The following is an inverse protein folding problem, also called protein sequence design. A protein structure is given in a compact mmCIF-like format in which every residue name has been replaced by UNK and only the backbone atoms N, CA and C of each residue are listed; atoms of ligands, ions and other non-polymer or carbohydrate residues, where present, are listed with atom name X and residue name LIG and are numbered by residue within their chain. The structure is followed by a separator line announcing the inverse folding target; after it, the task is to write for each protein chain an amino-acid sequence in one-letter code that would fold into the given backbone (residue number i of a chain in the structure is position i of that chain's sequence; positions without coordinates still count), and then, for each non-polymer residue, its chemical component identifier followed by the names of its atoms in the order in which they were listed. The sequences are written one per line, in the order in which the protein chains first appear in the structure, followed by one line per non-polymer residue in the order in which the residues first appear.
data_IF_516872057132
#
_entry.id   IF_516872057132
#
_cell.length_a   1.000
_cell.length_b   1.000
_cell.length_c   1.000
_cell.angle_alpha   90.00
_cell.angle_beta   90.00
_cell.angle_gamma   90.00
#
_symmetry.space_group_name_H-M   'P 1'
#
loop_
_entity.id
_entity.type
_entity.pdbx_description
1 polymer ?
#
# COMPACT_ATOMS: atom_id res chain seq x y z
N UNK A 1 19.65 -1.71 2.08
CA UNK A 1 20.45 -0.37 2.90
C UNK A 1 21.80 -0.70 3.21
N UNK A 2 22.23 -2.20 2.73
CA UNK A 2 23.18 -2.75 2.54
C UNK A 2 24.15 -2.21 1.35
N UNK A 3 23.07 -1.34 0.59
CA UNK A 3 24.16 -1.39 -0.58
C UNK A 3 24.35 -2.26 -1.71
N UNK A 4 23.70 -3.21 -1.47
CA UNK A 4 24.32 -4.51 -2.46
C UNK A 4 23.74 -4.13 -3.83
N UNK A 5 23.01 -3.09 -3.89
CA UNK A 5 22.40 -3.05 -5.60
C UNK A 5 21.97 -1.42 -5.27
N UNK A 6 22.18 -0.64 -6.60
CA UNK A 6 21.73 0.34 -7.03
C UNK A 6 20.76 0.24 -8.52
N UNK A 7 20.04 1.04 -8.76
CA UNK A 7 19.09 1.75 -9.71
C UNK A 7 19.35 2.83 -10.12
N UNK A 8 19.28 3.22 -11.25
CA UNK A 8 19.37 4.62 -12.01
C UNK A 8 18.03 4.98 -11.57
N UNK A 9 17.29 4.04 -12.09
CA UNK A 9 15.78 4.44 -11.37
C UNK A 9 14.66 3.26 -11.39
N UNK A 10 14.81 2.94 -10.56
CA UNK A 10 14.27 1.91 -9.75
C UNK A 10 12.66 1.45 -10.16
N UNK A 11 12.39 2.97 -10.73
CA UNK A 11 10.64 2.75 -11.31
C UNK A 11 10.52 2.58 -12.99
N UNK A 12 12.18 2.36 -13.21
CA UNK A 12 12.29 2.06 -14.22
C UNK A 12 13.35 1.39 -14.78
N UNK A 13 13.34 0.29 -14.47
CA UNK A 13 14.43 -0.64 -14.64
C UNK A 13 14.64 -1.54 -16.13
N UNK A 14 16.24 -1.03 -16.72
CA UNK A 14 16.88 -1.56 -17.91
C UNK A 14 16.72 -3.44 -17.17
N UNK A 15 17.11 -3.57 -18.57
CA UNK A 15 16.83 -5.02 -18.89
C UNK A 15 17.95 -5.73 -17.35
N UNK A 16 19.39 -5.18 -17.57
CA UNK A 16 20.12 -5.55 -17.00
C UNK A 16 20.43 -5.06 -15.56
N UNK A 17 19.20 -4.50 -15.00
CA UNK A 17 19.15 -4.48 -13.69
C UNK A 17 18.16 -5.27 -13.16
N UNK A 18 16.97 -5.50 -14.21
CA UNK A 18 16.03 -6.46 -14.07
C UNK A 18 16.79 -7.93 -13.20
N UNK A 19 17.84 -8.13 -14.44
CA UNK A 19 18.77 -9.48 -14.28
C UNK A 19 20.15 -9.73 -12.82
N UNK A 20 19.77 -8.57 -12.74
CA UNK A 20 21.28 -8.29 -11.72
C UNK A 20 19.61 -8.75 -10.30
N UNK A 21 18.82 -7.80 -10.26
CA UNK A 21 17.84 -7.88 -9.46
C UNK A 21 17.39 -9.22 -8.84
N UNK A 22 17.24 -10.25 -9.95
CA UNK A 22 16.69 -11.22 -10.22
C UNK A 22 17.73 -12.54 -9.51
N UNK A 23 19.23 -12.51 -9.91
CA UNK A 23 20.44 -13.00 -9.60
C UNK A 23 20.05 -12.93 -7.91
N UNK A 24 20.22 -11.52 -7.52
CA UNK A 24 20.30 -11.39 -5.94
C UNK A 24 19.29 -12.18 -5.13
N UNK A 25 18.11 -12.08 -5.39
CA UNK A 25 16.66 -12.90 -4.86
C UNK A 25 16.89 -13.85 -5.00
N UNK A 26 17.54 -14.88 -6.08
CA UNK A 26 18.04 -15.98 -6.48
C UNK A 26 18.76 -16.31 -5.25
N UNK A 27 19.28 -16.02 -4.87
CA UNK A 27 20.62 -16.13 -3.75
C UNK A 27 20.38 -16.56 -2.80
N UNK A 28 18.92 -15.20 -2.19
CA UNK A 28 18.41 -14.99 -1.22
C UNK A 28 17.35 -16.30 -1.04
N UNK A 29 17.12 -16.35 -1.65
CA UNK A 29 15.92 -17.71 -2.00
C UNK A 29 17.14 -18.77 -1.72
N UNK A 30 17.97 -19.45 -2.04
CA UNK A 30 18.85 -20.72 -2.14
C UNK A 30 19.63 -20.49 -0.50
N UNK A 31 19.64 -18.91 -0.13
CA UNK A 31 19.61 -18.92 1.62
C UNK A 31 18.64 -19.00 2.47
N UNK A 32 17.72 -19.52 2.04
CA UNK A 32 16.65 -19.55 2.55
C UNK A 32 15.32 -18.48 3.37
N UNK A 33 16.06 -17.28 2.81
CA UNK A 33 15.12 -15.50 3.13
C UNK A 33 13.39 -15.69 2.56
N UNK A 34 13.03 -16.56 1.73
CA UNK A 34 11.74 -16.52 1.47
C UNK A 34 11.07 -18.31 1.57
N UNK A 35 10.18 -18.18 2.55
CA UNK A 35 9.13 -19.42 3.00
C UNK A 35 7.74 -18.92 2.56
N UNK A 36 7.25 -17.93 1.77
CA UNK A 36 6.17 -18.66 1.38
C UNK A 36 5.79 -17.20 -0.20
N UNK A 37 4.82 -17.18 -0.64
CA UNK A 37 4.46 -16.07 -1.54
C UNK A 37 3.37 -15.76 -1.77
N UNK A 38 2.53 -14.78 -1.72
CA UNK A 38 0.74 -14.46 -1.79
C UNK A 38 0.60 -13.88 -2.48
N UNK A 39 -0.74 -13.83 -3.29
CA UNK A 39 -1.39 -12.96 -4.15
C UNK A 39 -2.70 -12.35 -3.64
N UNK A 40 -3.22 -12.79 -2.44
CA UNK A 40 -4.03 -11.71 -1.94
C UNK A 40 -4.43 -11.11 -0.32
N UNK A 41 -4.68 -10.65 0.29
CA UNK A 41 -4.92 -9.96 1.54
C UNK A 41 -4.99 -10.88 2.38
N UNK A 42 -5.89 -11.91 2.06
CA UNK A 42 -5.73 -13.16 2.52
C UNK A 42 -5.01 -14.27 2.97
N UNK A 43 -3.94 -14.10 1.70
CA UNK A 43 -2.86 -14.69 1.87
C UNK A 43 -1.62 -14.73 2.96
N UNK A 44 -1.88 -13.14 2.38
CA UNK A 44 -0.52 -12.34 3.17
C UNK A 44 -0.64 -12.27 5.22
N UNK A 45 -2.52 -12.23 5.05
CA UNK A 45 -2.71 -12.48 7.00
C UNK A 45 -2.60 -13.25 6.93
N UNK A 46 -3.23 -15.23 6.49
CA UNK A 46 -2.77 -16.15 6.80
C UNK A 46 -1.17 -16.53 7.15
N UNK A 47 -0.23 -16.05 6.82
CA UNK A 47 1.07 -16.13 7.00
C UNK A 47 1.53 -15.52 8.61
N UNK A 48 0.93 -14.23 8.56
CA UNK A 48 1.05 -13.82 9.67
C UNK A 48 0.67 -14.45 11.00
N UNK A 49 -0.71 -14.79 10.74
CA UNK A 49 -1.14 -15.29 11.78
C UNK A 49 -0.36 -16.97 12.08
N UNK A 50 0.00 -17.79 11.18
CA UNK A 50 0.45 -19.03 11.19
C UNK A 50 1.97 -18.45 12.02
N UNK A 51 2.37 -17.54 12.14
CA UNK A 51 3.58 -16.76 12.30
C UNK A 51 5.00 -17.84 11.62
N UNK A 52 4.70 -17.90 10.45
CA UNK A 52 5.40 -18.39 9.30
C UNK A 52 6.66 -17.49 8.71
N UNK A 53 6.68 -15.79 8.95
CA UNK A 53 6.92 -14.69 8.75
C UNK A 53 7.81 -13.70 9.66
N UNK A 54 8.80 -13.53 9.48
CA UNK A 54 9.17 -12.30 10.03
C UNK A 54 9.11 -11.20 9.69
N UNK A 55 9.23 -10.79 8.40
CA UNK A 55 8.64 -10.16 7.51
C UNK A 55 8.14 -10.21 6.53
N UNK A 56 7.23 -9.36 5.69
CA UNK A 56 6.61 -9.00 4.60
C UNK A 56 5.86 -7.94 3.67
N UNK A 57 6.16 -7.42 2.85
CA UNK A 57 5.17 -6.63 2.62
C UNK A 57 3.57 -7.11 2.56
N UNK A 58 2.55 -5.75 3.15
CA UNK A 58 1.43 -6.14 2.90
C UNK A 58 0.63 -4.90 2.48
N UNK A 59 -0.91 -4.27 2.22
CA UNK A 59 -1.31 -2.56 1.97
C UNK A 59 -1.62 -2.58 3.65
N UNK A 60 -1.12 -1.01 3.43
CA UNK A 60 -0.85 -0.23 4.69
C UNK A 60 -2.11 -0.66 5.74
N UNK A 61 -3.60 -0.69 5.04
CA UNK A 61 -4.78 -0.60 5.45
C UNK A 61 -5.13 -1.97 6.81
N UNK A 62 -4.52 -3.22 6.26
CA UNK A 62 -4.28 -3.90 6.73
C UNK A 62 -3.64 -4.45 8.16
N UNK A 63 -2.84 -2.91 8.37
CA UNK A 63 -2.12 -3.24 9.72
C UNK A 63 -3.24 -2.76 10.66
N UNK A 64 -4.23 -2.08 10.24
CA UNK A 64 -5.12 -1.91 11.18
C UNK A 64 -6.55 -3.18 11.93
N UNK A 65 -6.17 -4.62 11.44
CA UNK A 65 -6.62 -5.81 11.55
C UNK A 65 -5.93 -6.89 11.86
N UNK A 66 -5.17 -6.26 12.08
CA UNK A 66 -4.40 -7.58 12.42
C UNK A 66 -4.48 -8.48 13.83
N UNK A 67 -5.38 -8.14 14.80
CA UNK A 67 -6.05 -9.27 15.44
C UNK A 67 -5.13 -8.97 16.26
N UNK A 68 -4.54 -10.36 16.91
CA UNK A 68 -3.58 -11.05 17.85
C UNK A 68 -2.51 -10.43 17.52
N UNK A 69 -2.26 -10.30 16.44
CA UNK A 69 -0.86 -10.13 15.88
C UNK A 69 -0.66 -8.50 15.74
N UNK A 70 -1.08 -7.89 16.37
CA UNK A 70 -1.34 -6.09 16.82
C UNK A 70 0.08 -5.96 17.39
N UNK A 71 0.59 -7.09 18.80
CA UNK A 71 1.45 -6.79 20.06
C UNK A 71 2.75 -7.64 19.01
N UNK A 72 3.07 -8.20 17.92
CA UNK A 72 3.85 -9.05 17.24
C UNK A 72 4.81 -7.87 16.01
N UNK A 73 3.89 -7.47 15.52
CA UNK A 73 4.29 -7.19 14.54
C UNK A 73 4.04 -5.88 14.26
N UNK A 74 4.31 -4.91 13.07
CA UNK A 74 4.60 -3.56 13.03
C UNK A 74 4.75 -3.13 11.88
N UNK A 75 4.05 -2.29 11.42
CA UNK A 75 4.51 -1.45 9.83
C UNK A 75 5.79 -0.78 10.28
N UNK A 76 6.96 -1.39 9.16
CA UNK A 76 8.28 -0.48 9.12
C UNK A 76 8.42 0.59 7.95
N UNK A 77 9.22 1.60 8.19
CA UNK A 77 9.51 2.71 7.48
C UNK A 77 10.93 2.75 6.99
N UNK A 78 11.16 1.47 5.40
CA UNK A 78 12.06 1.16 5.42
C UNK A 78 13.41 2.85 5.14
N UNK A 79 14.63 2.69 5.15
CA UNK A 79 14.80 3.97 4.82
C UNK A 79 15.45 4.73 3.55
N UNK A 80 14.98 3.27 3.07
CA UNK A 80 14.95 3.64 1.39
C UNK A 80 13.70 4.45 0.69
N UNK A 81 12.60 4.45 2.14
CA UNK A 81 11.14 4.69 1.11
C UNK A 81 11.00 3.36 1.01
N UNK A 82 9.54 3.60 0.59
CA UNK A 82 8.44 2.81 0.14
C UNK A 82 7.89 2.98 -1.08
N UNK A 83 7.15 1.59 -1.50
CA UNK A 83 6.49 1.63 -2.86
C UNK A 83 5.11 2.11 -2.50
N UNK A 84 4.74 3.12 -3.17
CA UNK A 84 3.40 3.62 -3.55
C UNK A 84 2.46 3.57 -4.55
N UNK A 85 1.04 3.74 -4.74
CA UNK A 85 0.06 3.70 -5.50
C UNK A 85 -0.83 5.23 -5.64
N UNK A 86 -1.36 5.24 -6.35
CA UNK A 86 -2.20 6.42 -6.94
C UNK A 86 -3.14 5.49 -7.42
N UNK A 87 -4.61 5.78 -7.46
CA UNK A 87 -5.87 5.17 -8.44
C UNK A 87 -6.17 6.71 -9.06
N UNK A 88 -6.78 6.69 -10.02
CA UNK A 88 -7.29 7.55 -11.01
C UNK A 88 -9.01 7.24 -11.48
N UNK A 89 -9.74 7.40 -11.70
CA UNK A 89 -10.67 7.64 -12.69
C UNK A 89 -10.50 8.10 -13.61
N UNK A 90 -11.07 7.66 -14.94
CA UNK A 90 -10.51 8.28 -16.53
C UNK A 90 -11.88 8.23 -17.28
N UNK A 91 -12.52 8.92 -17.81
CA UNK A 91 -13.56 9.06 -18.70
C UNK A 91 -13.06 8.28 -19.82
N UNK A 92 -13.84 7.61 -20.91
CA UNK A 92 -13.59 6.87 -21.91
C UNK A 92 -13.69 7.53 -23.20
N UNK A 93 -13.13 7.83 -23.90
CA UNK A 93 -13.25 8.87 -24.73
C UNK A 93 -14.26 9.08 -25.72
N UNK A 94 -15.34 7.89 -25.76
CA UNK A 94 -16.00 8.30 -26.28
C UNK A 94 -17.49 8.01 -25.55
N UNK A 95 -17.68 8.78 -24.79
CA UNK A 95 -18.62 9.39 -23.77
C UNK A 95 -19.00 10.29 -24.50
N UNK A 96 -20.35 10.45 -24.57
CA UNK A 96 -21.37 11.49 -25.17
C UNK A 96 -22.41 11.73 -24.19
N UNK A 97 -23.19 13.17 -24.25
CA UNK A 97 -24.24 13.01 -24.01
C UNK A 97 -24.51 13.11 -22.33
N UNK A 98 -25.83 12.60 -21.86
CA UNK A 98 -26.36 12.05 -20.88
C UNK A 98 -25.33 11.12 -20.14
N UNK A 99 -24.59 10.53 -20.72
CA UNK A 99 -23.72 9.50 -19.97
C UNK A 99 -21.98 10.21 -19.30
N UNK A 100 -21.95 10.87 -20.62
CA UNK A 100 -20.82 12.19 -20.27
C UNK A 100 -21.12 12.52 -19.11
N UNK A 101 -22.02 13.62 -18.93
CA UNK A 101 -22.05 13.90 -17.81
C UNK A 101 -22.33 13.29 -16.52
N UNK A 102 -23.27 12.18 -16.31
CA UNK A 102 -23.02 11.06 -15.48
C UNK A 102 -21.53 10.61 -14.93
N UNK A 103 -20.64 10.87 -15.74
CA UNK A 103 -19.06 10.54 -15.70
C UNK A 103 -18.73 11.67 -14.83
N UNK A 104 -19.29 12.99 -15.10
CA UNK A 104 -19.06 13.81 -14.73
C UNK A 104 -19.51 14.12 -13.20
N UNK A 105 -20.54 13.68 -12.74
CA UNK A 105 -21.28 13.89 -11.67
C UNK A 105 -20.68 12.72 -11.03
N UNK A 106 -20.42 11.93 -11.17
CA UNK A 106 -19.36 10.57 -10.47
C UNK A 106 -18.24 11.11 -10.22
N UNK A 107 -17.20 11.57 -10.90
CA UNK A 107 -16.05 11.88 -10.34
C UNK A 107 -16.32 13.04 -9.57
N UNK A 108 -17.36 14.54 -9.38
CA UNK A 108 -17.42 14.96 -8.69
C UNK A 108 -17.85 14.77 -7.33
N UNK A 109 -18.78 13.59 -7.22
CA UNK A 109 -19.23 13.18 -5.78
C UNK A 109 -17.55 12.14 -5.15
N UNK A 110 -17.16 12.09 -6.03
CA UNK A 110 -15.48 11.42 -5.20
C UNK A 110 -14.68 12.44 -4.84
N UNK A 111 -14.91 13.80 -5.80
CA UNK A 111 -14.53 14.38 -5.64
C UNK A 111 -14.86 15.73 -4.01
N UNK A 112 -15.87 15.57 -4.29
CA UNK A 112 -16.50 16.38 -2.48
C UNK A 112 -16.58 16.67 -1.32
N UNK A 113 -16.17 15.63 -0.88
CA UNK A 113 -15.42 15.58 0.15
C UNK A 113 -15.55 14.31 1.00
N UNK A 114 -17.22 13.86 0.85
CA UNK A 114 -17.11 12.96 1.61
C UNK A 114 -16.75 11.61 1.43
N UNK A 115 -16.50 10.94 -0.12
CA UNK A 115 -16.08 9.28 -0.80
C UNK A 115 -14.52 10.27 0.03
N UNK A 116 -13.73 10.85 0.73
CA UNK A 116 -12.27 11.44 0.51
C UNK A 116 -12.79 10.94 2.32
N UNK A 117 -13.34 11.42 3.19
CA UNK A 117 -13.52 11.04 4.47
C UNK A 117 -13.45 9.66 4.57
N UNK A 118 -14.67 8.64 4.05
CA UNK A 118 -14.65 7.22 4.36
C UNK A 118 -13.66 6.73 3.56
N UNK A 119 -12.73 6.95 2.68
CA UNK A 119 -11.38 6.62 2.02
C UNK A 119 -10.20 6.94 3.78
N UNK A 120 -10.59 7.85 4.22
CA UNK A 120 -9.53 7.91 5.23
C UNK A 120 -9.78 7.70 6.91
N UNK A 121 -11.05 7.14 7.06
CA UNK A 121 -11.74 6.10 7.86
C UNK A 121 -10.97 4.66 7.74
N UNK A 122 -10.81 4.08 6.20
CA UNK A 122 -9.89 3.32 5.59
C UNK A 122 -8.66 2.85 5.64
N UNK A 123 -7.80 4.23 6.28
CA UNK A 123 -6.57 3.86 5.93
C UNK A 123 -5.94 4.86 4.56
N UNK A 124 -6.72 5.11 3.87
CA UNK A 124 -6.61 5.53 2.36
C UNK A 124 -6.38 7.25 2.45
N UNK A 125 -5.87 7.47 1.34
CA UNK A 125 -6.34 8.81 1.13
C UNK A 125 -6.16 9.64 -0.32
N UNK A 126 -7.22 10.61 -0.25
CA UNK A 126 -7.72 11.19 -2.10
C UNK A 126 -7.28 12.36 -1.96
N UNK A 127 -6.80 13.00 -3.52
CA UNK A 127 -6.64 13.73 -4.08
C UNK A 127 -6.87 15.46 -3.48
N UNK A 128 -8.13 14.95 -2.53
CA UNK A 128 -8.74 16.61 -2.50
C UNK A 128 -8.99 16.68 -1.25
N UNK A 129 -7.58 16.46 -0.09
CA UNK A 129 -7.61 16.66 1.25
C UNK A 129 -7.98 17.52 2.25
N UNK A 130 -8.39 19.10 1.04
CA UNK A 130 -8.89 20.06 2.02
C UNK A 130 -10.61 20.02 1.86
N UNK A 131 -10.79 19.02 1.21
CA UNK A 131 -12.43 18.77 0.74
C UNK A 131 -12.81 17.84 2.10
N UNK A 132 -12.12 16.47 1.66
CA UNK A 132 -12.07 15.54 2.63
C UNK A 132 -11.77 16.30 4.36
N UNK A 133 -11.19 17.19 4.83
CA UNK A 133 -11.01 17.62 5.45
C UNK A 133 -12.41 18.52 6.20
N UNK A 134 -13.12 18.57 5.16
CA UNK A 134 -14.12 19.58 5.72
C UNK A 134 -15.41 18.07 5.88
N UNK A 135 -15.82 17.03 5.74
CA UNK A 135 -16.07 16.02 6.00
C UNK A 135 -15.51 15.06 7.13
N UNK A 136 -14.50 15.71 7.68
CA UNK A 136 -13.85 14.48 8.64
C UNK A 136 -14.67 15.39 10.71
N UNK A 137 -14.63 14.54 10.73
CA UNK A 137 -14.57 15.10 12.53
C UNK A 137 -13.40 15.32 12.55
N UNK A 138 -13.31 16.54 13.53
CA UNK A 138 -11.74 17.01 13.74
C UNK A 138 -10.50 15.82 14.46
N UNK A 139 -11.44 14.73 15.12
CA UNK A 139 -10.75 13.85 15.72
C UNK A 139 -9.93 12.54 14.87
N UNK A 140 -10.85 12.84 13.86
CA UNK A 140 -10.52 11.73 12.73
C UNK A 140 -9.72 12.42 12.18
N UNK A 141 -9.45 13.57 11.78
CA UNK A 141 -8.20 14.39 10.71
C UNK A 141 -7.17 14.31 11.70
N UNK A 142 -7.33 14.77 12.38
CA UNK A 142 -6.23 14.78 13.75
C UNK A 142 -5.54 13.50 13.52
N UNK A 143 -6.20 12.17 14.00
CA UNK A 143 -5.36 10.85 13.70
C UNK A 143 -4.97 10.71 12.04
N UNK A 144 -5.84 10.70 11.13
CA UNK A 144 -5.59 10.07 10.04
C UNK A 144 -4.60 10.85 8.98
N UNK A 145 -4.56 12.48 9.55
CA UNK A 145 -3.93 13.35 8.58
C UNK A 145 -2.76 14.17 9.93
N UNK A 146 -3.14 14.66 10.86
CA UNK A 146 -1.80 15.46 11.81
C UNK A 146 -1.29 13.97 12.43
N UNK A 147 -1.43 13.17 12.32
CA UNK A 147 -0.92 11.50 12.85
C UNK A 147 -0.76 11.95 14.73
N UNK A 148 -1.70 12.52 14.90
CA UNK A 148 -2.03 12.74 16.94
C UNK A 148 -2.69 11.53 17.32
N UNK A 149 -2.42 11.16 18.40
CA UNK A 149 -3.11 9.76 19.13
C UNK A 149 -4.88 10.09 18.80
N UNK A 150 -5.49 8.92 18.86
CA UNK A 150 -6.47 9.31 18.56
C UNK A 150 -7.52 9.06 19.87
N UNK A 151 -8.04 10.59 20.21
CA UNK A 151 -8.54 11.06 21.78
C UNK A 151 -9.82 10.31 21.82
N UNK A 152 -10.42 9.12 20.94
CA UNK A 152 -11.34 8.85 21.27
C UNK A 152 -11.03 7.60 20.47
N UNK A 153 -12.02 6.31 20.42
CA UNK A 153 -12.63 4.98 19.41
C UNK A 153 -12.74 5.21 18.15
N UNK A 154 -11.91 5.77 17.09
CA UNK A 154 -12.63 5.78 15.75
C UNK A 154 -13.22 4.49 15.10
N UNK A 155 -14.41 5.40 14.41
CA UNK A 155 -15.10 3.94 13.35
C UNK A 155 -14.44 4.08 11.71
N UNK A 156 -14.33 3.21 11.65
CA UNK A 156 -14.45 2.88 10.30
C UNK A 156 -15.84 2.69 9.42
N UNK A 157 -16.03 2.66 7.88
CA UNK A 157 -16.87 2.72 7.24
C UNK A 157 -17.94 1.47 7.43
N UNK A 158 -17.53 0.40 8.18
CA UNK A 158 -18.72 -0.29 8.75
C UNK A 158 -19.08 -0.06 10.24
N UNK A 159 -19.13 0.72 10.56
CA UNK A 159 -19.05 1.37 12.29
C UNK A 159 -18.41 0.88 13.20
N UNK A 160 -17.59 -0.02 12.70
CA UNK A 160 -16.94 -0.96 13.70
C UNK A 160 -15.79 -0.05 13.85
N UNK A 161 -14.91 0.06 15.55
CA UNK A 161 -13.87 0.69 15.86
C UNK A 161 -12.82 -0.07 15.15
N UNK A 162 -12.10 0.73 14.26
CA UNK A 162 -10.90 0.45 13.56
C UNK A 162 -9.71 0.94 14.09
N UNK A 163 -9.75 1.98 14.96
CA UNK A 163 -8.74 2.41 15.92
C UNK A 163 -8.93 2.84 17.31
N UNK A 164 -8.22 2.29 18.32
CA UNK A 164 -8.38 2.24 19.80
C UNK A 164 -8.11 3.95 20.20
N UNK A 165 -8.87 4.65 21.19
CA UNK A 165 -8.59 5.52 21.85
C UNK A 165 -6.94 5.49 22.35
N UNK A 166 -6.05 6.80 22.15
CA UNK A 166 -4.94 6.35 22.64
C UNK A 166 -3.42 6.34 21.35
N UNK A 167 -4.24 5.17 20.60
CA UNK A 167 -3.10 4.60 19.06
C UNK A 167 -3.00 5.78 18.43
N UNK A 168 -1.18 5.55 17.70
CA UNK A 168 -0.61 6.19 16.88
C UNK A 168 -1.12 5.80 16.00
N UNK A 169 -1.13 6.39 14.43
CA UNK A 169 -0.95 5.79 13.39
C UNK A 169 0.57 5.75 12.92
N UNK A 170 0.30 4.58 12.78
CA UNK A 170 2.18 3.61 11.88
C UNK A 170 2.57 4.42 10.94
N UNK A 171 3.68 5.09 10.73
CA UNK A 171 4.68 5.82 9.88
C UNK A 171 4.34 7.37 10.12
N UNK A 172 3.11 7.42 10.85
CA UNK A 172 2.69 9.03 11.01
C UNK A 172 2.08 10.17 10.42
N UNK A 173 2.63 11.13 10.68
CA UNK A 173 1.27 11.88 9.73
C UNK A 173 1.23 11.90 8.05
N UNK A 174 0.25 12.44 7.89
CA UNK A 174 0.12 11.54 6.25
C UNK A 174 1.53 12.29 5.32
N UNK A 175 1.61 13.87 5.82
CA UNK A 175 2.84 14.58 5.15
C UNK A 175 4.44 13.52 5.29
N UNK A 176 4.14 13.13 6.62
CA UNK A 176 5.51 12.17 6.75
C UNK A 176 5.42 10.85 5.88
N UNK A 177 4.16 10.65 5.63
CA UNK A 177 4.00 9.42 5.32
C UNK A 177 4.32 9.65 3.66
N UNK A 178 3.75 10.49 3.54
CA UNK A 178 3.56 11.02 1.74
C UNK A 178 5.14 11.20 1.14
N UNK A 179 6.08 11.56 2.35
CA UNK A 179 7.49 12.04 2.31
C UNK A 179 8.64 11.02 2.42
N UNK A 180 8.16 9.38 2.74
CA UNK A 180 9.20 8.49 2.55
C UNK A 180 8.51 7.19 1.04
N UNK A 181 7.63 8.23 0.53
CA UNK A 181 7.31 7.55 -0.98
C UNK A 181 8.53 7.50 -2.05
N UNK A 182 8.97 6.39 -2.42
CA UNK A 182 10.55 6.10 -2.89
C UNK A 182 10.19 5.80 -4.47
N UNK A 183 8.80 5.25 -4.59
CA UNK A 183 8.68 4.56 -5.78
C UNK A 183 7.05 4.97 -5.75
N UNK A 184 6.34 5.33 -7.04
CA UNK A 184 5.16 5.14 -7.48
C UNK A 184 5.18 4.13 -8.85
N UNK A 185 3.86 3.55 -8.48
CA UNK A 185 3.28 1.99 -9.02
C UNK A 185 3.38 2.95 -10.44
N UNK A 186 4.69 2.47 -11.64
CA UNK A 186 4.33 3.29 -12.72
C UNK A 186 4.55 1.58 -14.07
N UNK A 187 4.20 2.06 -15.13
CA UNK A 187 4.75 0.84 -16.26
C UNK A 187 5.83 0.87 -16.30
N UNK A 188 6.49 -0.14 -16.20
CA UNK A 188 8.48 0.33 -17.22
C UNK A 188 7.79 0.26 -18.28
N UNK A 189 9.39 0.38 -19.07
CA UNK A 189 9.25 -0.11 -20.22
C UNK A 189 9.74 -1.31 -20.73
N UNK A 190 10.58 -1.91 -19.55
CA UNK A 190 10.85 -3.59 -19.26
C UNK A 190 10.24 -4.16 -18.88
N UNK A 191 8.49 -3.81 -18.76
CA UNK A 191 7.74 -4.47 -17.64
C UNK A 191 7.20 -5.80 -18.33
N UNK A 192 7.17 -6.48 -19.46
CA UNK A 192 6.72 -7.45 -19.81
C UNK A 192 7.77 -8.67 -19.53
N UNK A 193 9.31 -8.06 -19.94
CA UNK A 193 10.63 -8.50 -18.64
C UNK A 193 10.48 -8.67 -17.62
N UNK A 194 10.29 -7.97 -17.06
CA UNK A 194 10.30 -7.83 -15.35
C UNK A 194 9.06 -8.96 -14.66
N UNK A 195 7.90 -8.93 -15.41
CA UNK A 195 6.80 -9.61 -15.41
C UNK A 195 6.93 -11.31 -15.29
N UNK A 196 7.98 -11.65 -16.67
CA UNK A 196 7.85 -13.00 -16.55
C UNK A 196 9.51 -13.16 -15.89
N UNK A 197 10.32 -12.45 -15.90
CA UNK A 197 11.43 -12.68 -14.67
C UNK A 197 10.95 -13.01 -12.86
N UNK A 198 9.80 -12.09 -12.68
CA UNK A 198 8.97 -12.27 -11.68
C UNK A 198 8.39 -13.50 -11.25
N UNK A 199 7.67 -14.05 -12.17
CA UNK A 199 7.06 -15.05 -12.67
C UNK A 199 7.52 -16.43 -12.34
N UNK A 200 8.91 -16.33 -13.02
CA UNK A 200 9.97 -17.71 -13.03
C UNK A 200 10.31 -17.56 -11.57
N UNK A 201 10.65 -16.91 -10.77
CA UNK A 201 11.07 -16.89 -9.05
C UNK A 201 9.80 -16.95 -8.33
N UNK A 202 8.41 -16.88 -8.14
CA UNK A 202 7.63 -17.23 -7.76
C UNK A 202 7.52 -18.81 -7.53
N UNK A 203 7.46 -19.37 -8.70
CA UNK A 203 7.25 -20.60 -9.28
C UNK A 203 8.39 -21.18 -8.55
N UNK A 204 9.29 -20.90 -8.66
CA UNK A 204 11.05 -21.35 -7.78
C UNK A 204 11.04 -21.46 -6.18
N UNK A 205 10.18 -20.58 -5.78
CA UNK A 205 9.51 -20.07 -4.44
C UNK A 205 8.73 -21.49 -3.87
N UNK A 206 7.98 -21.44 -4.48
CA UNK A 206 6.93 -22.50 -4.29
C UNK A 206 7.37 -23.86 -4.40
N UNK A 207 7.97 -23.88 -5.33
CA UNK A 207 8.89 -25.41 -5.44
C UNK A 207 9.61 -26.28 -4.24
N UNK A 208 10.22 -25.16 -3.96
CA UNK A 208 11.20 -25.50 -2.68
C UNK A 208 10.61 -25.58 -1.54
N UNK A 209 9.01 -25.52 -1.20
CA UNK A 209 8.24 -25.79 -0.13
C UNK A 209 6.82 -27.27 -0.28
N UNK A 210 7.63 -27.63 -0.83
CA UNK A 210 6.51 -29.30 -0.71
C UNK A 210 7.91 -30.45 -0.52
#
# INVERSE_FOLDING_TARGET
ATGEMQFADIANMTIAEIDALMALLEDRRRKGYFCATWRSESDAVTLLHEDRVSVQSMWSPIYGNMGKMAGTFVEAVPKEGYRAWHGGASLSRHLEGAQLDLGYEYLNWWLDGYAGAVMARQGYYMSAPVRAKAALAPEEWAYWYDGAPAARDLLGPSGLVVVKTGQRRAGGAYQERASRIAVWNTVMEEYNYAARAWDRFIKRVNEGQR
#
